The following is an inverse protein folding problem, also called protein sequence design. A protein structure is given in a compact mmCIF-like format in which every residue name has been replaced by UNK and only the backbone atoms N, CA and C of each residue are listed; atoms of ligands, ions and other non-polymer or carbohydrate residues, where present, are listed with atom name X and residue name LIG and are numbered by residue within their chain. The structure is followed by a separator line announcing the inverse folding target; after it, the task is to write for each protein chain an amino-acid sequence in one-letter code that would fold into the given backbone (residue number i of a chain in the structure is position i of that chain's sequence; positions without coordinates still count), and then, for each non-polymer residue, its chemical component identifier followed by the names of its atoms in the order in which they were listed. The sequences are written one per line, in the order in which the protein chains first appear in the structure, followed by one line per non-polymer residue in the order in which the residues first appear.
data_IF_141273418898
#
_entry.id   IF_141273418898
#
_cell.length_a   1.000
_cell.length_b   1.000
_cell.length_c   1.000
_cell.angle_alpha   90.00
_cell.angle_beta   90.00
_cell.angle_gamma   90.00
#
_symmetry.space_group_name_H-M   'P 1'
#
loop_
_entity.id
_entity.type
_entity.pdbx_description
1 polymer ?
#
# COMPACT_ATOMS: atom_id res chain seq x y z
N UNK A 1 -27.21 -18.80 -2.30
CA UNK A 1 -27.71 -17.54 -3.52
C UNK A 1 -27.06 -18.37 -5.03
N UNK A 2 -28.00 -19.10 -6.09
CA UNK A 2 -27.72 -19.22 -7.65
C UNK A 2 -28.33 -17.69 -8.27
N UNK A 3 -27.00 -17.44 -8.86
CA UNK A 3 -27.86 -15.97 -9.87
C UNK A 3 -28.62 -17.04 -10.98
N UNK A 4 -30.06 -16.12 -11.24
CA UNK A 4 -30.46 -16.91 -12.22
C UNK A 4 -30.26 -16.85 -13.37
N UNK A 5 -29.95 -18.27 -14.56
CA UNK A 5 -29.83 -17.97 -16.09
C UNK A 5 -28.01 -17.77 -16.13
N UNK A 6 -27.01 -18.38 -15.11
CA UNK A 6 -26.04 -18.88 -15.52
C UNK A 6 -25.52 -19.81 -15.20
N UNK A 7 -25.32 -21.17 -16.04
CA UNK A 7 -25.33 -22.39 -15.38
C UNK A 7 -23.88 -22.71 -16.05
N UNK A 8 -23.25 -22.09 -16.37
CA UNK A 8 -21.63 -22.20 -16.24
C UNK A 8 -20.84 -21.18 -16.35
N UNK A 9 -19.72 -20.78 -15.50
CA UNK A 9 -19.17 -19.30 -15.87
C UNK A 9 -18.86 -19.52 -17.55
N UNK A 10 -19.40 -18.22 -18.32
CA UNK A 10 -18.61 -18.11 -19.53
C UNK A 10 -17.02 -18.20 -19.40
N UNK A 11 -16.66 -18.91 -20.39
CA UNK A 11 -15.01 -18.70 -20.61
C UNK A 11 -14.70 -17.86 -22.15
N UNK A 12 -14.44 -17.20 -21.81
CA UNK A 12 -13.87 -15.88 -22.70
C UNK A 12 -12.63 -16.12 -23.06
N UNK A 13 -12.16 -17.00 -22.99
CA UNK A 13 -10.39 -16.96 -23.10
C UNK A 13 -10.33 -16.94 -24.73
N UNK A 14 -11.09 -17.32 -25.44
CA UNK A 14 -11.35 -16.60 -27.21
C UNK A 14 -10.91 -15.92 -27.51
N UNK A 15 -11.96 -14.98 -26.66
CA UNK A 15 -11.74 -13.35 -26.92
C UNK A 15 -10.51 -12.67 -26.90
N UNK A 16 -9.49 -13.22 -25.92
CA UNK A 16 -8.01 -12.90 -25.68
C UNK A 16 -6.97 -12.66 -26.55
N UNK A 17 -6.74 -11.85 -27.41
CA UNK A 17 -5.44 -11.95 -28.28
C UNK A 17 -4.18 -10.85 -27.79
N UNK A 18 -2.99 -11.98 -27.90
CA UNK A 18 -2.03 -10.67 -27.55
C UNK A 18 -2.53 -9.73 -28.97
N UNK A 19 -1.42 -8.54 -28.23
CA UNK A 19 -1.04 -7.54 -28.76
C UNK A 19 0.05 -6.66 -28.41
N UNK A 20 0.67 -5.95 -29.30
CA UNK A 20 1.45 -4.84 -29.51
C UNK A 20 0.89 -3.62 -28.54
N UNK A 21 1.48 -2.83 -27.81
CA UNK A 21 0.82 -1.84 -27.28
C UNK A 21 1.28 -0.74 -28.24
N UNK A 22 0.34 0.64 -28.43
CA UNK A 22 1.13 1.66 -29.62
C UNK A 22 2.30 1.94 -28.72
N UNK A 23 3.74 2.61 -29.21
CA UNK A 23 4.63 2.96 -28.63
C UNK A 23 4.46 4.04 -27.47
N UNK A 24 4.96 4.11 -26.41
CA UNK A 24 4.77 5.45 -25.52
C UNK A 24 5.24 6.37 -25.97
N UNK A 25 5.67 7.58 -25.05
CA UNK A 25 6.49 8.36 -25.95
C UNK A 25 7.55 8.02 -25.77
N UNK A 26 8.40 7.41 -25.34
CA UNK A 26 10.05 6.77 -25.86
C UNK A 26 9.96 5.81 -26.64
N UNK A 27 9.16 5.92 -27.42
CA UNK A 27 9.01 4.39 -28.55
C UNK A 27 8.99 3.06 -27.93
N UNK A 28 9.30 2.50 -26.61
CA UNK A 28 8.94 1.78 -26.16
C UNK A 28 7.60 0.79 -26.98
N UNK A 29 8.04 -0.78 -27.02
CA UNK A 29 6.63 -1.29 -27.46
C UNK A 29 6.17 -2.71 -26.54
N UNK A 30 5.51 -3.03 -25.70
CA UNK A 30 5.15 -4.26 -25.10
C UNK A 30 4.18 -4.93 -25.55
N UNK A 31 4.13 -6.39 -25.28
CA UNK A 31 3.36 -7.25 -25.52
C UNK A 31 2.27 -7.28 -24.08
N UNK A 32 0.79 -7.06 -24.64
CA UNK A 32 -0.32 -7.31 -23.53
C UNK A 32 -0.89 -7.97 -24.27
N UNK A 33 -2.40 -8.88 -23.39
CA UNK A 33 -3.70 -9.38 -23.88
C UNK A 33 -4.61 -7.91 -24.07
N UNK A 34 -5.17 -8.22 -24.87
CA UNK A 34 -6.30 -7.29 -25.63
C UNK A 34 -7.20 -8.33 -25.62
N UNK A 35 -8.63 -7.64 -25.46
CA UNK A 35 -10.26 -7.93 -25.30
C UNK A 35 -10.32 -7.86 -27.03
N UNK A 36 -10.57 -9.03 -27.82
CA UNK A 36 -11.31 -8.83 -28.87
C UNK A 36 -12.64 -8.80 -28.79
N UNK A 37 -13.33 -7.56 -28.97
CA UNK A 37 -14.82 -6.71 -29.53
C UNK A 37 -15.74 -8.02 -30.68
N UNK A 38 -16.77 -8.41 -30.53
CA UNK A 38 -17.12 -9.16 -32.07
C UNK A 38 -17.09 -8.54 -32.99
N UNK A 39 -17.16 -6.81 -33.37
CA UNK A 39 -16.57 -5.95 -34.09
C UNK A 39 -15.46 -5.76 -34.48
N UNK A 40 -14.60 -7.05 -34.25
CA UNK A 40 -13.08 -7.40 -34.58
C UNK A 40 -12.58 -6.00 -33.96
N UNK A 41 -12.84 -5.20 -33.00
CA UNK A 41 -11.85 -4.32 -32.41
C UNK A 41 -11.23 -4.49 -31.51
N UNK A 42 -9.94 -4.08 -31.00
CA UNK A 42 -9.29 -4.64 -30.03
C UNK A 42 -9.03 -3.65 -28.77
N UNK A 43 -9.81 -3.88 -27.49
CA UNK A 43 -9.46 -3.34 -26.40
C UNK A 43 -8.70 -3.60 -25.15
N UNK A 44 -7.00 -2.62 -25.21
CA UNK A 44 -6.45 -2.90 -24.32
C UNK A 44 -6.78 -2.32 -23.12
N UNK A 45 -5.85 -2.91 -22.29
CA UNK A 45 -5.85 -2.03 -20.94
C UNK A 45 -4.90 -1.50 -20.59
N UNK A 46 -4.94 -0.49 -19.84
CA UNK A 46 -3.41 0.71 -19.79
C UNK A 46 -2.45 -0.25 -19.17
N UNK A 47 -1.13 0.34 -18.64
CA UNK A 47 -0.10 -0.74 -19.05
C UNK A 47 -0.17 -1.01 -17.28
N UNK A 48 0.14 -1.84 -16.92
CA UNK A 48 0.15 -2.96 -15.72
C UNK A 48 -1.53 -2.76 -15.05
N UNK A 49 -1.97 -3.06 -15.85
CA UNK A 49 -3.47 -3.41 -15.93
C UNK A 49 -4.21 -4.44 -15.72
N UNK A 50 -3.06 -5.36 -16.12
CA UNK A 50 -2.41 -6.98 -16.17
C UNK A 50 -2.45 -7.97 -14.42
N UNK A 51 -1.88 -6.20 -13.81
CA UNK A 51 -0.99 -6.72 -12.24
C UNK A 51 -1.72 -6.72 -11.07
N UNK A 52 -2.61 -8.11 -10.80
CA UNK A 52 -3.46 -8.29 -9.95
C UNK A 52 -3.60 -9.21 -9.51
N UNK A 53 -2.23 -9.75 -8.78
CA UNK A 53 -2.40 -11.41 -8.64
C UNK A 53 -2.91 -11.75 -7.39
N UNK A 54 -3.40 -12.21 -6.25
CA UNK A 54 -4.18 -12.31 -5.26
C UNK A 54 -4.58 -10.93 -4.10
N UNK A 55 -5.21 -10.16 -5.18
CA UNK A 55 -5.51 -9.13 -4.65
C UNK A 55 -7.00 -8.86 -4.67
N UNK A 56 -8.00 -8.52 -3.57
CA UNK A 56 -9.23 -8.38 -4.22
C UNK A 56 -10.22 -7.12 -4.78
N UNK A 57 -9.16 -5.75 -4.64
CA UNK A 57 -9.57 -4.67 -5.71
C UNK A 57 -8.44 -4.36 -6.39
N UNK A 58 -8.49 -4.36 -7.67
CA UNK A 58 -7.72 -4.33 -8.85
C UNK A 58 -7.30 -2.89 -8.31
N UNK A 59 -5.51 -2.82 -8.52
CA UNK A 59 -4.69 -1.82 -8.91
C UNK A 59 -4.07 -1.74 -9.41
N UNK A 60 -3.14 -0.58 -10.24
CA UNK A 60 -2.18 -0.27 -11.70
C UNK A 60 -1.27 -0.96 -10.77
N UNK A 61 0.11 -1.44 -11.33
CA UNK A 61 1.69 -1.37 -11.62
C UNK A 61 2.29 0.09 -11.37
N UNK A 62 2.03 0.92 -10.29
CA UNK A 62 2.60 2.21 -10.43
C UNK A 62 4.03 2.36 -10.72
N UNK A 63 4.82 0.99 -10.70
CA UNK A 63 6.15 1.37 -11.16
C UNK A 63 6.48 1.41 -12.77
N UNK A 64 5.49 1.23 -13.55
CA UNK A 64 5.05 1.05 -14.75
C UNK A 64 4.87 2.83 -15.48
N UNK A 65 4.71 3.56 -14.64
CA UNK A 65 4.12 4.79 -14.81
C UNK A 65 5.36 5.77 -14.74
N UNK A 66 5.14 7.24 -15.43
CA UNK A 66 5.93 8.25 -14.37
C UNK A 66 5.80 8.22 -12.93
N UNK A 67 6.80 8.70 -12.44
CA UNK A 67 6.44 9.13 -11.25
C UNK A 67 5.31 10.23 -10.83
N UNK A 68 5.18 11.42 -11.39
CA UNK A 68 4.67 12.32 -11.18
C UNK A 68 3.00 11.57 -11.31
N UNK A 69 3.18 10.91 -12.06
CA UNK A 69 1.30 10.28 -12.53
C UNK A 69 0.85 9.25 -11.09
N UNK A 70 2.47 8.39 -10.88
CA UNK A 70 2.17 7.51 -9.79
C UNK A 70 2.11 8.04 -8.30
N UNK A 71 2.53 9.01 -8.17
CA UNK A 71 2.77 9.74 -6.56
C UNK A 71 1.64 10.61 -7.02
N UNK A 72 0.72 11.16 -7.69
CA UNK A 72 -1.17 11.84 -7.85
C UNK A 72 -1.65 10.43 -7.88
N UNK A 73 -1.66 9.44 -8.39
CA UNK A 73 -2.52 8.30 -7.83
C UNK A 73 -1.95 7.97 -6.22
N UNK A 74 -1.11 7.99 -6.01
CA UNK A 74 -1.85 7.90 -4.25
C UNK A 74 -1.74 8.49 -3.54
N UNK A 75 -1.66 9.93 -3.93
CA UNK A 75 -2.52 10.71 -3.17
C UNK A 75 -3.75 10.97 -3.41
N UNK A 76 -4.61 10.11 -4.35
CA UNK A 76 -6.07 10.08 -4.90
C UNK A 76 -6.50 8.82 -4.30
N UNK A 77 -5.76 7.79 -4.15
CA UNK A 77 -5.91 6.52 -2.98
C UNK A 77 -5.74 7.18 -2.04
N UNK A 78 -5.02 7.24 -0.78
CA UNK A 78 -5.11 7.78 0.39
C UNK A 78 -5.79 9.00 0.43
N UNK A 79 -6.39 9.45 -0.18
CA UNK A 79 -7.51 10.58 0.21
C UNK A 79 -9.12 10.07 -0.33
N UNK A 80 -9.43 8.74 -1.22
CA UNK A 80 -10.15 8.14 -1.39
C UNK A 80 -11.51 7.80 -0.85
N UNK A 81 -12.49 7.34 -1.68
CA UNK A 81 -13.55 6.96 -0.74
C UNK A 81 -13.46 5.43 -0.55
N UNK A 82 -12.75 4.59 -1.27
CA UNK A 82 -12.06 3.34 -0.99
C UNK A 82 -11.98 3.75 0.38
N UNK A 83 -10.78 3.89 0.34
CA UNK A 83 -9.35 3.56 1.89
C UNK A 83 -10.16 4.61 3.00
N UNK A 84 -11.36 5.03 2.93
CA UNK A 84 -12.11 5.50 3.53
C UNK A 84 -13.02 5.25 4.50
N UNK A 85 -13.61 4.18 3.39
CA UNK A 85 -14.87 3.54 3.89
C UNK A 85 -13.90 1.85 4.43
N UNK A 86 -13.11 1.33 3.65
CA UNK A 86 -12.34 0.54 4.27
C UNK A 86 -11.64 0.75 5.53
N UNK A 87 -11.05 1.84 5.48
CA UNK A 87 -11.26 1.98 6.65
C UNK A 87 -11.52 2.15 8.21
N UNK A 88 -12.83 3.12 7.81
CA UNK A 88 -13.78 3.41 9.42
C UNK A 88 -14.22 1.95 9.24
N UNK A 89 -14.82 0.83 8.26
CA UNK A 89 -15.13 -0.83 7.92
C UNK A 89 -14.35 -1.49 9.24
N UNK A 90 -12.71 -1.62 9.10
CA UNK A 90 -11.58 -2.24 9.40
C UNK A 90 -12.23 -1.33 11.40
N UNK A 91 -11.77 -0.08 11.80
CA UNK A 91 -11.88 0.54 12.63
C UNK A 91 -13.02 0.33 13.75
N UNK A 92 -14.37 -0.13 12.77
CA UNK A 92 -15.07 -0.36 13.53
C UNK A 92 -15.09 -1.58 14.07
N UNK A 93 -14.81 -2.97 13.31
CA UNK A 93 -15.01 -4.18 13.94
C UNK A 93 -13.53 -4.38 14.71
N UNK A 94 -12.56 -3.82 14.55
CA UNK A 94 -11.41 -3.56 15.60
C UNK A 94 -11.73 -3.11 16.95
N UNK A 95 -12.44 -1.88 16.96
CA UNK A 95 -13.25 -1.59 18.17
C UNK A 95 -14.34 -2.97 19.04
N UNK A 96 -15.07 -3.18 18.22
CA UNK A 96 -15.97 -4.18 18.19
C UNK A 96 -15.10 -5.76 18.95
N UNK A 97 -14.09 -5.97 18.33
CA UNK A 97 -13.80 -7.24 18.99
C UNK A 97 -12.52 -7.12 20.13
N UNK A 98 -12.35 -5.88 19.96
CA UNK A 98 -11.44 -4.95 20.90
C UNK A 98 -12.43 -4.76 22.44
N UNK A 99 -13.81 -4.84 22.68
CA UNK A 99 -14.77 -4.40 23.56
C UNK A 99 -14.71 -6.25 24.26
N UNK A 100 -14.99 -7.12 23.30
CA UNK A 100 -14.77 -8.45 23.51
C UNK A 100 -13.77 -9.03 24.21
N UNK A 101 -13.11 -8.66 23.69
CA UNK A 101 -10.94 -9.75 23.93
C UNK A 101 -10.45 -8.77 25.27
N UNK A 102 -10.88 -7.04 25.19
CA UNK A 102 -10.37 -6.47 26.50
C UNK A 102 -11.75 -5.42 27.01
N UNK A 103 -12.43 -5.74 27.90
CA UNK A 103 -13.27 -5.32 28.40
C UNK A 103 -12.66 -4.14 29.38
N UNK A 104 -11.98 -4.39 29.78
CA UNK A 104 -11.05 -3.10 30.36
C UNK A 104 -10.16 -2.01 29.85
N UNK A 105 -10.30 -2.20 28.34
CA UNK A 105 -10.50 -1.23 27.65
C UNK A 105 -8.63 -1.37 27.32
N UNK A 106 -8.23 -2.09 27.68
CA UNK A 106 -6.70 -2.05 27.15
C UNK A 106 -5.94 -2.63 25.78
N UNK A 107 -5.09 -2.45 25.47
CA UNK A 107 -4.22 -2.83 24.47
C UNK A 107 -4.32 -4.43 24.15
N UNK A 108 -4.78 -4.89 22.88
CA UNK A 108 -5.09 -6.18 23.02
C UNK A 108 -2.98 -6.86 22.90
N UNK A 109 -3.22 -8.09 23.76
CA UNK A 109 -1.89 -9.10 23.70
C UNK A 109 -1.46 -9.58 22.12
N UNK A 110 -0.23 -9.93 22.18
CA UNK A 110 -0.10 -10.45 20.91
C UNK A 110 -1.16 -11.53 20.13
N UNK A 111 -1.26 -12.74 21.09
CA UNK A 111 -2.76 -13.52 21.02
C UNK A 111 -3.38 -13.12 20.77
N UNK A 112 -4.10 -11.91 21.36
CA UNK A 112 -5.74 -11.47 21.35
C UNK A 112 -5.48 -10.78 19.43
N UNK A 113 -4.46 -9.84 19.20
CA UNK A 113 -4.45 -9.50 17.86
C UNK A 113 -3.90 -10.76 16.96
N UNK A 114 -3.63 -12.25 17.03
CA UNK A 114 -3.42 -12.94 16.36
C UNK A 114 -4.94 -12.91 15.54
N UNK A 115 -5.70 -13.41 16.90
CA UNK A 115 -7.30 -13.97 16.87
C UNK A 115 -7.84 -12.48 15.82
N UNK A 116 -7.79 -11.28 16.20
CA UNK A 116 -8.23 -10.05 15.54
C UNK A 116 -8.01 -10.54 13.83
N UNK A 117 -6.51 -10.00 13.38
CA UNK A 117 -5.70 -10.57 12.57
C UNK A 117 -6.47 -11.99 11.65
N UNK A 118 -6.68 -13.11 12.10
CA UNK A 118 -6.95 -14.04 11.41
C UNK A 118 -8.56 -13.72 11.01
N UNK A 119 -9.74 -12.86 11.66
CA UNK A 119 -11.01 -12.51 11.49
C UNK A 119 -11.20 -11.41 10.94
N UNK A 120 -10.36 -10.39 10.56
CA UNK A 120 -10.37 -9.42 10.12
C UNK A 120 -9.75 -8.90 8.72
N UNK A 121 -8.44 -9.76 8.25
CA UNK A 121 -7.72 -9.70 7.08
C UNK A 121 -8.46 -9.91 6.18
N UNK A 122 -8.50 -9.43 5.02
CA UNK A 122 -9.09 -9.50 3.65
C UNK A 122 -8.25 -9.41 2.32
N UNK A 123 -6.89 -9.43 2.91
CA UNK A 123 -5.89 -8.97 1.69
C UNK A 123 -5.75 -7.75 0.89
N UNK A 124 -6.35 -6.86 1.74
CA UNK A 124 -6.49 -5.09 0.87
C UNK A 124 -4.83 -4.96 1.05
N UNK A 125 -4.96 -4.28 -0.33
CA UNK A 125 -3.18 -3.42 -0.35
C UNK A 125 -4.06 -2.15 -0.68
N UNK A 126 -3.62 -0.82 -0.38
CA UNK A 126 -3.76 0.45 -0.96
C UNK A 126 -2.33 0.81 -1.01
N UNK A 127 -2.22 1.64 -2.70
CA UNK A 127 -0.96 2.08 -2.96
C UNK A 127 -0.55 3.35 -2.02
N UNK A 128 0.32 3.37 -0.98
CA UNK A 128 0.43 4.35 0.23
C UNK A 128 1.14 5.44 -0.62
N UNK A 129 2.14 5.49 -1.72
CA UNK A 129 3.04 5.82 -2.06
C UNK A 129 3.80 5.79 -2.82
N UNK A 130 4.46 6.44 -3.69
CA UNK A 130 5.85 6.03 -4.66
C UNK A 130 6.66 6.29 -4.48
N UNK A 131 8.42 5.74 -4.47
CA UNK A 131 9.20 5.88 -3.60
C UNK A 131 10.04 6.89 -5.21
N UNK A 132 10.97 7.92 -4.77
CA UNK A 132 11.24 9.19 -5.93
C UNK A 132 12.46 8.27 -6.58
N UNK A 133 12.90 8.41 -7.91
CA UNK A 133 13.95 8.01 -8.35
C UNK A 133 15.08 7.96 -7.12
N UNK A 134 15.47 9.37 -7.07
CA UNK A 134 16.66 9.31 -5.28
C UNK A 134 16.56 8.08 -4.40
N UNK A 135 15.46 8.31 -3.99
CA UNK A 135 14.69 6.87 -2.55
C UNK A 135 15.18 5.72 -3.16
N UNK A 136 14.50 5.18 -4.49
CA UNK A 136 14.88 4.25 -5.25
C UNK A 136 16.20 3.71 -5.42
N UNK A 137 17.58 4.70 -5.40
CA UNK A 137 18.56 4.52 -5.59
C UNK A 137 19.61 3.94 -4.40
N UNK A 138 18.73 5.01 -3.48
CA UNK A 138 19.58 5.34 -2.35
C UNK A 138 19.26 3.64 -1.70
N UNK A 139 17.92 3.25 -1.96
CA UNK A 139 17.62 1.75 -1.30
C UNK A 139 17.79 0.74 -2.07
N UNK A 140 18.13 1.01 -3.28
CA UNK A 140 19.17 -0.18 -4.37
C UNK A 140 17.54 -1.23 -4.89
N UNK A 141 16.34 -0.49 -4.68
CA UNK A 141 15.18 -1.14 -4.39
C UNK A 141 15.19 -1.08 -6.56
N UNK A 142 14.55 -2.22 -7.01
CA UNK A 142 13.97 -2.25 -8.50
C UNK A 142 12.85 -1.47 -8.61
N UNK A 143 11.87 -1.89 -7.72
CA UNK A 143 10.09 -1.31 -7.22
C UNK A 143 9.84 0.02 -6.59
N UNK A 144 9.02 0.99 -6.95
CA UNK A 144 8.70 2.02 -5.65
C UNK A 144 7.23 1.92 -5.36
N UNK A 145 6.55 1.46 -5.48
CA UNK A 145 5.03 1.22 -5.17
C UNK A 145 5.49 0.54 -3.61
N UNK A 146 5.20 1.44 -2.64
CA UNK A 146 4.69 1.42 -1.64
C UNK A 146 3.15 0.97 -0.88
N UNK A 147 2.76 -0.41 0.05
CA UNK A 147 1.20 -0.66 -0.47
C UNK A 147 1.21 -0.39 1.06
N UNK A 148 -0.15 -0.13 1.39
CA UNK A 148 -0.47 -0.51 3.44
C UNK A 148 -1.55 -1.20 2.66
N UNK A 149 -1.76 -2.25 4.04
CA UNK A 149 -2.24 -3.42 4.35
C UNK A 149 -2.92 -3.10 5.67
N UNK A 150 -4.59 -3.53 5.20
CA UNK A 150 -5.49 -3.89 6.12
C UNK A 150 -4.64 -4.52 7.63
N UNK A 151 -3.93 -5.95 7.00
CA UNK A 151 -3.18 -5.86 8.55
C UNK A 151 -2.42 -5.23 9.19
N UNK A 152 -2.13 -4.15 8.23
CA UNK A 152 -1.24 -2.68 8.70
C UNK A 152 -2.04 -1.87 9.80
N UNK A 153 -3.14 -1.82 8.99
CA UNK A 153 -4.20 -0.80 9.98
C UNK A 153 -4.22 -1.30 11.38
N UNK A 154 -4.87 -2.72 10.97
CA UNK A 154 -5.37 -3.29 12.71
C UNK A 154 -4.22 -3.43 13.38
N UNK A 155 -3.20 -3.12 13.07
CA UNK A 155 -1.88 -3.49 14.46
C UNK A 155 -1.78 -1.81 14.23
N UNK A 156 -2.12 -0.66 13.73
CA UNK A 156 -2.10 0.70 13.83
C UNK A 156 -3.24 0.92 15.04
N UNK A 157 -4.58 0.55 14.74
CA UNK A 157 -5.65 0.70 15.66
C UNK A 157 -5.29 0.38 16.97
N UNK A 158 -4.44 -0.66 17.48
CA UNK A 158 -4.73 -1.16 18.35
C UNK A 158 -3.01 -0.63 18.94
N UNK A 159 -2.14 0.11 17.93
CA UNK A 159 -1.07 0.97 18.58
C UNK A 159 -1.31 2.28 19.08
N UNK A 160 -2.38 2.80 18.32
CA UNK A 160 -2.66 4.37 17.94
C UNK A 160 -3.80 4.84 19.25
N UNK A 161 -4.31 3.48 19.57
CA UNK A 161 -5.73 3.42 20.53
C UNK A 161 -5.33 4.48 21.18
N UNK A 162 -6.46 5.71 21.88
CA UNK A 162 -6.43 6.33 22.77
C UNK A 162 -5.42 7.74 21.97
N UNK A 163 -4.91 7.77 20.85
CA UNK A 163 -4.43 8.88 20.16
C UNK A 163 -5.03 9.54 19.32
N UNK A 164 -5.15 10.72 19.03
CA UNK A 164 -5.36 11.50 18.14
C UNK A 164 -4.45 11.20 16.69
N UNK A 165 -5.08 9.90 16.43
CA UNK A 165 -4.54 9.73 14.98
C UNK A 165 -5.64 8.85 14.04
N UNK A 166 -6.32 9.72 13.26
CA UNK A 166 -7.20 9.22 12.49
C UNK A 166 -6.40 9.08 11.06
N UNK A 167 -7.65 8.91 10.54
CA UNK A 167 -7.52 8.63 8.71
C UNK A 167 -7.05 9.95 7.92
N UNK A 168 -7.48 11.07 8.38
CA UNK A 168 -6.48 12.07 7.66
C UNK A 168 -5.32 12.06 7.75
N UNK A 169 -4.43 11.24 8.52
CA UNK A 169 -3.29 11.12 9.20
C UNK A 169 -2.65 10.62 7.62
N UNK A 170 -3.25 9.78 7.04
CA UNK A 170 -2.72 8.95 6.15
C UNK A 170 -2.59 9.89 4.77
N UNK A 171 -3.23 10.80 4.73
CA UNK A 171 -2.70 11.80 3.55
C UNK A 171 -1.85 11.88 3.36
N UNK A 172 -0.79 12.11 4.40
CA UNK A 172 0.59 12.27 4.18
C UNK A 172 1.32 11.21 3.98
N UNK A 173 0.56 9.87 3.40
CA UNK A 173 2.17 8.90 3.29
C UNK A 173 2.59 8.86 2.19
N UNK A 174 1.97 9.67 0.49
CA UNK A 174 2.58 9.70 -0.43
C UNK A 174 3.22 10.11 -0.34
N UNK A 175 3.60 11.79 0.55
CA UNK A 175 4.71 13.05 0.00
C UNK A 175 5.64 12.25 1.10
N UNK A 176 5.29 11.71 2.14
CA UNK A 176 6.72 11.56 3.28
C UNK A 176 7.23 10.40 2.58
N UNK A 177 6.59 9.32 1.79
CA UNK A 177 7.12 8.03 0.67
C UNK A 177 8.07 8.53 -0.56
N UNK A 178 7.60 9.66 -0.76
CA UNK A 178 8.24 10.19 -2.44
C UNK A 178 9.02 11.20 -1.92
N UNK A 179 9.20 12.15 -1.21
CA UNK A 179 10.18 12.91 -0.79
C UNK A 179 10.43 12.95 1.05
N UNK A 180 10.95 12.70 1.20
CA UNK A 180 11.05 12.35 2.81
C UNK A 180 12.38 12.83 3.39
N UNK A 181 12.02 13.51 4.47
CA UNK A 181 13.16 14.80 5.07
C UNK A 181 14.53 13.89 5.26
N UNK A 182 14.13 13.19 6.02
CA UNK A 182 15.13 11.61 6.48
C UNK A 182 14.50 10.63 5.90
N UNK A 183 15.99 9.62 5.44
CA UNK A 183 15.52 8.66 5.40
C UNK A 183 16.81 7.56 6.20
N UNK A 184 16.37 6.28 6.66
CA UNK A 184 17.77 6.34 7.97
C UNK A 184 16.94 4.44 7.61
N UNK A 185 18.40 4.03 7.63
CA UNK A 185 18.04 2.32 7.81
C UNK A 185 18.07 2.04 9.37
N UNK A 186 16.79 0.97 9.85
CA UNK A 186 16.76 0.49 10.88
C UNK A 186 18.69 -0.34 11.16
N UNK A 187 18.83 0.47 12.32
CA UNK A 187 19.88 -0.65 13.23
C UNK A 187 19.96 -1.90 13.17
N UNK A 188 18.57 -2.54 13.22
CA UNK A 188 18.79 -4.43 13.27
C UNK A 188 18.03 -4.96 11.77
N UNK A 189 17.84 -3.98 11.46
CA UNK A 189 16.93 -4.71 10.14
C UNK A 189 17.56 -4.33 8.83
N UNK A 190 18.34 -4.77 8.02
CA UNK A 190 19.06 -4.33 6.99
C UNK A 190 17.60 -4.36 5.77
N UNK A 191 16.51 -4.91 5.75
CA UNK A 191 15.26 -4.93 5.04
C UNK A 191 13.92 -3.82 5.73
N UNK A 192 14.38 -2.98 6.72
CA UNK A 192 14.19 -2.04 7.35
C UNK A 192 13.95 -0.41 6.98
N UNK A 193 13.79 0.24 6.86
CA UNK A 193 13.74 1.91 6.44
C UNK A 193 12.53 2.86 6.98
N UNK A 194 13.26 3.76 7.90
CA UNK A 194 12.33 5.25 8.36
C UNK A 194 12.52 6.35 7.51
N UNK A 195 11.44 6.61 6.78
CA UNK A 195 11.10 7.91 6.33
C UNK A 195 10.83 8.74 7.45
N UNK A 196 11.01 10.46 7.39
CA UNK A 196 10.53 11.38 7.98
C UNK A 196 9.61 12.44 7.71
N UNK A 197 8.85 12.96 7.78
CA UNK A 197 8.56 14.53 7.23
C UNK A 197 7.45 14.91 8.27
N UNK A 198 7.76 16.44 8.58
CA UNK A 198 6.43 16.88 8.50
C UNK A 198 6.30 16.71 10.70
N UNK A 199 7.47 16.20 11.02
CA UNK A 199 6.77 15.22 12.30
C UNK A 199 6.18 14.01 12.77
N UNK A 200 5.95 13.22 11.13
CA UNK A 200 5.65 12.41 11.17
C UNK A 200 6.81 11.01 10.80
N UNK A 201 6.72 9.95 11.36
CA UNK A 201 7.48 8.74 10.94
C UNK A 201 6.90 7.63 10.34
N UNK A 202 6.92 7.27 9.43
CA UNK A 202 6.85 5.61 8.41
C UNK A 202 8.12 5.11 8.47
N UNK A 203 7.93 3.96 8.95
CA UNK A 203 8.89 2.48 8.68
C UNK A 203 7.94 1.65 7.53
N UNK A 204 9.30 1.58 6.35
CA UNK A 204 8.65 0.64 5.37
C UNK A 204 9.25 -0.47 5.91
N UNK A 205 9.46 -2.18 4.70
CA UNK A 205 9.76 -2.92 5.08
C UNK A 205 10.00 -3.09 3.58
N UNK A 206 11.61 -3.48 2.70
CA UNK A 206 11.99 -3.61 1.30
C UNK A 206 12.41 -5.09 1.23
N UNK A 207 11.48 -5.66 0.21
CA UNK A 207 11.50 -6.79 -0.29
C UNK A 207 11.68 -6.95 -1.79
N UNK A 208 12.22 -8.02 -2.45
CA UNK A 208 12.94 -8.28 -3.99
C UNK A 208 11.56 -7.87 -4.45
N UNK A 209 10.33 -7.81 -4.47
CA UNK A 209 8.95 -7.74 -5.00
C UNK A 209 7.96 -7.01 -4.59
N UNK A 210 8.38 -6.58 -3.20
CA UNK A 210 6.66 -5.61 -2.79
C UNK A 210 7.42 -4.75 -1.61
N UNK A 211 7.19 -4.01 -1.59
CA UNK A 211 7.30 -3.00 -0.39
C UNK A 211 6.18 -2.69 0.47
N UNK A 212 6.08 -2.60 1.47
CA UNK A 212 5.22 -2.72 2.85
C UNK A 212 5.52 -1.69 4.13
N UNK A 213 4.37 -0.73 4.18
CA UNK A 213 4.30 -0.22 5.13
C UNK A 213 4.60 -0.91 6.52
N UNK A 214 5.08 -0.81 7.46
CA UNK A 214 4.77 -1.46 8.79
C UNK A 214 4.38 -0.49 10.18
N UNK A 215 4.98 0.57 9.96
CA UNK A 215 4.22 1.24 11.20
C UNK A 215 3.97 3.03 10.98
N UNK A 216 2.87 3.79 11.23
CA UNK A 216 2.88 5.25 10.82
C UNK A 216 2.81 5.63 11.77
N UNK A 217 3.34 6.89 12.24
CA UNK A 217 2.60 7.57 13.23
C UNK A 217 3.50 9.03 13.59
N UNK A 218 2.91 9.96 14.32
CA UNK A 218 3.56 11.08 14.86
C UNK A 218 4.82 10.97 15.53
N UNK A 219 5.80 11.61 15.35
CA UNK A 219 7.01 11.76 16.26
C UNK A 219 7.20 13.13 17.01
N UNK A 220 8.18 12.57 18.18
CA UNK A 220 8.22 13.92 18.70
C UNK A 220 9.92 14.53 18.67
N UNK A 221 10.15 15.90 18.57
CA UNK A 221 11.04 16.24 18.47
C UNK A 221 12.18 15.70 19.04
N UNK A 222 12.41 15.37 20.41
CA UNK A 222 13.35 15.13 21.33
C UNK A 222 13.63 13.68 20.59
N UNK A 223 12.59 12.45 20.04
CA UNK A 223 12.37 11.59 19.54
C UNK A 223 13.36 11.42 18.44
N UNK A 224 12.54 12.30 17.74
CA UNK A 224 13.76 12.84 15.87
C UNK A 224 15.05 13.18 16.93
N UNK A 225 15.62 14.04 17.45
CA UNK A 225 17.14 14.37 17.75
C UNK A 225 17.79 12.79 17.85
N UNK A 226 17.33 11.58 19.05
CA UNK A 226 17.78 11.42 19.19
C UNK A 226 18.04 10.20 18.20
N UNK A 227 16.90 9.59 17.35
CA UNK A 227 16.82 9.26 15.84
C UNK A 227 18.35 9.54 15.14
N UNK A 228 18.64 10.63 15.07
CA UNK A 228 19.82 11.45 14.27
C UNK A 228 20.89 11.04 14.37
N UNK A 229 20.82 11.81 16.08
CA UNK A 229 22.23 11.11 16.52
C UNK A 229 23.17 9.83 16.42
N UNK A 230 21.96 9.41 16.67
CA UNK A 230 22.32 7.72 16.54
C UNK A 230 22.79 7.28 14.58
N UNK A 231 22.12 7.66 13.75
CA UNK A 231 22.74 7.47 12.30
C UNK A 231 23.95 8.39 12.25
N UNK A 232 24.17 9.32 12.92
CA UNK A 232 25.59 10.13 12.31
C UNK A 232 26.72 9.83 13.57
N UNK A 233 26.35 8.89 14.17
CA UNK A 233 27.21 8.26 15.17
C UNK A 233 28.33 7.41 14.02
N UNK A 234 29.13 7.52 14.42
CA UNK A 234 30.49 7.11 13.63
C UNK A 234 30.25 5.11 13.52
N UNK A 235 30.22 4.32 12.62
CA UNK A 235 29.87 3.43 13.00
C UNK A 235 31.64 2.10 13.44
#
# INVERSE_FOLDING_TARGET
MKRRGIDKPDDSSEFLVEVERPADKQGNREKTLGFKLPDGTIRVTDKGFDYNVGRLNYKPNLDLYPEKLAHAFAKVEMKGGEFKHDFELLAKHMAEMKQTLSPDGKKLTAEQMLQVRDSLTKNFKFAAGVLSAESKDLLKSKIGTVWLSDDTLIKQFNSRDGQDFGIDEYEALPDIINSPEHLLQVKDFADRYTFIRQGKMLVVKILPKEIFVLSFRRIKDKELKKLLEKDYAPR
#
